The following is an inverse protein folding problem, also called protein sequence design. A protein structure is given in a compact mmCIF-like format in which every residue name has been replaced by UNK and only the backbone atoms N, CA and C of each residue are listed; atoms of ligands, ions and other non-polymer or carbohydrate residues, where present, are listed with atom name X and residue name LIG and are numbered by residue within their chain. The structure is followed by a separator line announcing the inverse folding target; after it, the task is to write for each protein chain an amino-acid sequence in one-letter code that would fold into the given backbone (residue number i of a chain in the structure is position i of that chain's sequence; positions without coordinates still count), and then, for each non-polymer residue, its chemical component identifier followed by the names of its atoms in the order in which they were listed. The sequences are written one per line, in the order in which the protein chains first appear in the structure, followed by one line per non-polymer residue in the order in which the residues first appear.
data_IF_842212218959
#
_entry.id   IF_842212218959
#
_cell.length_a   1.000
_cell.length_b   1.000
_cell.length_c   1.000
_cell.angle_alpha   90.00
_cell.angle_beta   90.00
_cell.angle_gamma   90.00
#
_symmetry.space_group_name_H-M   'P 1'
#
loop_
_entity.id
_entity.type
_entity.pdbx_description
1 polymer ?
#
# COMPACT_ATOMS: atom_id res chain seq x y z
N UNK A 1 -3.21 -75.26 20.12
CA UNK A 1 -3.48 -73.97 19.45
C UNK A 1 -3.20 -72.91 19.73
N UNK A 2 -1.66 -72.71 19.44
CA UNK A 2 -1.55 -71.83 18.07
C UNK A 2 -2.34 -70.49 18.64
N UNK A 3 -0.98 -69.06 18.17
CA UNK A 3 0.36 -69.31 18.10
C UNK A 3 0.81 -67.69 18.11
N UNK A 4 2.06 -67.32 18.76
CA UNK A 4 2.68 -66.07 19.33
C UNK A 4 2.62 -65.24 17.47
N UNK A 5 2.50 -64.07 17.48
CA UNK A 5 3.66 -63.75 16.17
C UNK A 5 3.69 -62.45 16.65
N UNK A 6 5.30 -61.90 16.86
CA UNK A 6 5.47 -60.28 17.11
C UNK A 6 5.50 -60.17 15.60
N UNK A 7 5.59 -59.22 15.43
CA UNK A 7 6.23 -58.11 14.45
C UNK A 7 6.30 -56.71 14.91
N UNK A 8 7.43 -56.61 14.91
CA UNK A 8 8.32 -55.66 14.76
C UNK A 8 9.10 -54.90 13.85
N UNK A 9 8.63 -53.96 12.94
CA UNK A 9 9.48 -53.55 12.42
C UNK A 9 9.74 -51.88 11.96
N UNK A 10 10.87 -51.45 12.12
CA UNK A 10 11.56 -50.70 12.02
C UNK A 10 11.42 -49.53 10.99
N UNK A 11 11.49 -47.90 10.68
CA UNK A 11 11.78 -46.95 10.36
C UNK A 11 12.21 -46.96 8.99
N UNK A 12 12.41 -46.29 7.91
CA UNK A 12 12.59 -45.40 7.42
C UNK A 12 11.87 -44.00 6.70
N UNK A 13 12.07 -42.54 6.64
CA UNK A 13 12.54 -41.89 6.40
C UNK A 13 12.72 -41.45 5.07
N UNK A 14 12.33 -39.85 5.05
CA UNK A 14 12.24 -39.12 4.28
C UNK A 14 11.45 -38.11 4.48
N UNK A 15 12.19 -37.00 4.86
CA UNK A 15 13.25 -35.74 4.79
C UNK A 15 12.76 -35.38 3.48
N UNK A 16 12.34 -34.07 3.52
CA UNK A 16 12.25 -32.59 3.11
C UNK A 16 11.44 -31.48 3.90
N UNK A 17 12.08 -31.01 4.46
CA UNK A 17 12.77 -29.94 4.23
C UNK A 17 12.59 -28.62 4.02
N UNK A 18 12.52 -27.88 4.80
CA UNK A 18 12.04 -26.49 4.99
C UNK A 18 11.84 -25.98 6.21
N UNK A 19 12.74 -25.96 6.74
CA UNK A 19 13.30 -25.28 8.05
C UNK A 19 13.67 -23.51 6.95
N UNK A 20 13.28 -22.62 7.42
CA UNK A 20 13.64 -21.19 7.06
C UNK A 20 13.63 -20.71 5.39
N UNK A 21 12.84 -20.20 5.29
CA UNK A 21 13.25 -19.05 4.76
C UNK A 21 12.35 -18.22 5.59
N UNK A 22 13.16 -17.41 7.00
CA UNK A 22 13.04 -16.17 7.43
C UNK A 22 12.75 -15.38 5.91
N UNK A 23 11.38 -14.87 5.73
CA UNK A 23 11.29 -13.55 4.99
C UNK A 23 11.10 -12.59 6.18
N UNK A 24 12.82 -12.36 5.93
CA UNK A 24 13.46 -11.34 6.71
C UNK A 24 13.47 -10.19 5.49
N UNK A 25 11.85 -10.36 5.14
CA UNK A 25 11.52 -8.37 4.48
C UNK A 25 11.76 -8.01 5.68
N UNK A 26 12.61 -6.54 5.12
CA UNK A 26 12.72 -5.60 5.95
C UNK A 26 10.84 -4.99 6.15
N UNK A 27 10.06 -5.87 6.44
CA UNK A 27 8.86 -5.34 7.60
C UNK A 27 9.39 -4.74 8.49
N UNK A 28 10.36 -4.05 8.86
CA UNK A 28 10.53 -2.98 10.06
C UNK A 28 8.91 -2.70 10.59
N UNK A 29 8.98 -3.35 11.81
CA UNK A 29 8.08 -3.10 13.00
C UNK A 29 6.93 -2.13 12.76
N UNK A 30 6.21 -2.40 11.75
CA UNK A 30 5.21 -1.05 11.08
C UNK A 30 4.36 -1.99 11.02
N UNK A 31 3.40 -2.81 11.83
CA UNK A 31 2.03 -3.18 11.94
C UNK A 31 1.08 -1.96 10.93
N UNK A 32 0.89 -1.92 9.70
CA UNK A 32 0.33 -1.45 9.08
C UNK A 32 -0.94 -1.99 8.72
N UNK A 33 -1.84 -1.45 9.51
CA UNK A 33 -3.23 -2.03 9.50
C UNK A 33 -3.86 -1.02 8.87
N UNK A 34 -4.34 -1.42 7.70
CA UNK A 34 -5.43 -0.81 6.76
C UNK A 34 -6.69 -1.18 7.26
N UNK A 35 -7.84 -0.67 7.65
CA UNK A 35 -9.18 -1.05 8.19
C UNK A 35 -10.17 -0.99 6.14
N UNK A 36 -9.71 -1.64 5.59
CA UNK A 36 -9.52 -1.51 4.35
C UNK A 36 -11.22 -2.33 4.41
N UNK A 37 -11.21 -3.48 4.90
CA UNK A 37 -12.84 -4.13 5.16
C UNK A 37 -14.00 -3.04 5.77
N UNK A 38 -13.37 -2.28 6.53
CA UNK A 38 -14.20 -1.43 7.72
C UNK A 38 -14.82 -0.50 6.77
N UNK A 39 -13.51 -0.04 5.52
CA UNK A 39 -13.98 1.19 5.14
C UNK A 39 -15.09 0.84 3.42
N UNK A 40 -14.74 -0.55 3.15
CA UNK A 40 -15.67 -1.37 2.39
C UNK A 40 -17.25 -1.53 2.77
N UNK A 41 -17.26 -2.36 4.35
CA UNK A 41 -18.63 -2.38 4.99
C UNK A 41 -19.27 -1.03 5.30
N UNK A 42 -18.47 0.40 4.94
CA UNK A 42 -19.35 1.37 5.20
C UNK A 42 -19.85 1.59 4.18
N UNK A 43 -19.42 1.92 2.75
CA UNK A 43 -19.85 1.99 1.86
C UNK A 43 -20.58 1.27 1.39
N UNK A 44 -20.89 -0.39 1.04
CA UNK A 44 -21.62 -1.28 0.61
C UNK A 44 -22.68 -1.38 1.52
N UNK A 45 -23.02 -0.74 2.46
CA UNK A 45 -24.23 -1.43 3.29
C UNK A 45 -25.51 -1.12 2.84
N UNK A 46 -25.87 -0.17 2.15
CA UNK A 46 -27.07 0.49 1.62
C UNK A 46 -26.59 1.12 -0.05
N UNK A 47 -27.01 0.07 -0.90
CA UNK A 47 -26.31 0.73 -2.29
C UNK A 47 -27.06 1.58 -3.16
N UNK A 48 -28.68 1.66 -2.48
CA UNK A 48 -29.22 2.79 -3.23
C UNK A 48 -29.14 4.46 -2.52
N UNK A 49 -28.51 4.26 -1.48
CA UNK A 49 -28.02 5.50 -0.83
C UNK A 49 -26.72 6.19 -1.14
N UNK A 50 -26.45 7.23 -1.21
CA UNK A 50 -24.93 7.68 -1.43
C UNK A 50 -24.48 7.50 -0.10
N UNK A 51 -23.42 7.57 -0.21
CA UNK A 51 -22.40 7.50 1.47
C UNK A 51 -21.22 8.04 1.09
N UNK A 52 -20.65 8.85 2.01
CA UNK A 52 -19.30 9.02 2.86
C UNK A 52 -18.60 8.81 3.74
N UNK A 53 -17.48 8.46 3.27
CA UNK A 53 -16.53 8.02 4.23
C UNK A 53 -15.42 8.98 4.10
N UNK A 54 -15.04 9.58 5.88
CA UNK A 54 -13.96 10.30 5.90
C UNK A 54 -12.96 9.93 6.81
N UNK A 55 -11.94 9.55 5.95
CA UNK A 55 -10.24 8.56 6.76
C UNK A 55 -9.18 9.96 7.24
N UNK A 56 -8.63 9.65 8.25
CA UNK A 56 -7.57 9.67 8.39
C UNK A 56 -6.44 8.95 8.40
N UNK A 57 -5.42 8.88 7.47
CA UNK A 57 -4.60 7.53 7.41
C UNK A 57 -3.76 7.45 8.98
N UNK A 58 -2.58 6.39 9.12
CA UNK A 58 -1.72 6.29 10.10
C UNK A 58 -0.91 7.43 9.82
N UNK A 59 -0.40 8.22 10.80
CA UNK A 59 0.71 9.49 10.71
C UNK A 59 2.05 8.53 10.74
N UNK A 60 3.00 8.52 9.64
CA UNK A 60 4.18 8.24 9.46
C UNK A 60 5.25 9.28 9.55
N UNK A 61 6.25 9.07 10.97
CA UNK A 61 7.17 10.32 11.37
C UNK A 61 8.35 10.07 10.83
N UNK A 62 9.19 11.02 10.29
CA UNK A 62 10.47 10.25 9.73
C UNK A 62 11.78 9.75 10.17
N UNK A 63 12.37 9.83 9.95
CA UNK A 63 13.74 8.97 10.67
C UNK A 63 14.49 9.85 12.05
N UNK A 64 15.00 11.19 11.30
CA UNK A 64 14.90 12.49 12.50
C UNK A 64 14.18 12.80 13.16
N UNK A 65 12.50 12.36 13.33
CA UNK A 65 11.38 12.67 14.00
C UNK A 65 10.84 14.34 13.55
N UNK A 66 11.39 14.97 12.89
CA UNK A 66 11.30 16.11 12.48
C UNK A 66 9.93 16.49 11.68
N UNK A 67 9.82 15.69 11.21
CA UNK A 67 8.66 15.41 10.27
C UNK A 67 7.80 14.14 11.00
N UNK A 68 6.14 14.58 10.54
CA UNK A 68 5.12 13.46 10.69
C UNK A 68 4.10 13.82 9.42
N UNK A 69 3.61 12.67 8.77
CA UNK A 69 3.10 13.01 7.90
C UNK A 69 1.72 11.51 7.70
N UNK A 70 0.30 12.42 7.50
CA UNK A 70 -0.24 11.91 7.37
C UNK A 70 -1.11 11.96 6.25
N UNK A 71 -2.76 11.34 5.21
CA UNK A 71 -3.73 12.00 4.88
C UNK A 71 -4.60 11.91 5.50
N UNK A 72 -5.37 12.74 5.23
CA UNK A 72 -6.58 12.93 5.45
C UNK A 72 -8.01 13.20 4.20
N UNK A 73 -8.78 12.36 3.87
CA UNK A 73 -9.51 11.91 2.81
C UNK A 73 -10.66 11.88 2.76
N UNK A 74 -11.22 11.55 1.37
CA UNK A 74 -13.30 11.56 1.42
C UNK A 74 -13.59 10.47 0.48
N UNK A 75 -14.03 9.21 0.69
CA UNK A 75 -14.49 8.46 -0.26
C UNK A 75 -15.88 8.46 -0.49
N UNK A 76 -16.62 8.89 -1.65
CA UNK A 76 -17.73 9.09 -1.55
C UNK A 76 -18.54 7.63 -3.02
N UNK A 77 -19.09 7.32 -2.53
CA UNK A 77 -20.26 6.34 -3.33
C UNK A 77 -21.38 7.31 -3.77
N UNK A 78 -21.80 7.24 -4.79
CA UNK A 78 -23.36 8.14 -5.08
C UNK A 78 -24.37 6.78 -5.08
N UNK A 79 -25.11 6.37 -5.04
CA UNK A 79 -26.26 5.41 -4.84
C UNK A 79 -26.73 6.01 -6.04
N UNK A 80 -27.50 5.22 -7.10
CA UNK A 80 -28.98 5.16 -7.94
C UNK A 80 -29.89 4.35 -7.22
N UNK A 81 -31.09 4.73 -7.86
CA UNK A 81 -32.20 3.65 -7.88
C UNK A 81 -32.35 3.11 -8.39
N UNK A 82 -32.26 1.68 -7.78
CA UNK A 82 -32.13 0.19 -8.67
C UNK A 82 -30.80 -0.22 -8.37
N UNK A 83 -29.38 0.25 -7.57
CA UNK A 83 -28.53 0.01 -7.22
C UNK A 83 -28.54 -1.23 -6.31
N UNK A 84 -28.48 -2.43 -6.41
CA UNK A 84 -28.16 -3.46 -5.97
C UNK A 84 -27.08 -4.39 -5.20
N UNK A 85 -26.90 -4.82 -3.91
CA UNK A 85 -25.68 -5.59 -3.41
C UNK A 85 -25.90 -6.81 -4.30
N UNK A 86 -24.59 -7.31 -4.77
CA UNK A 86 -24.31 -8.32 -5.55
C UNK A 86 -23.07 -9.02 -4.82
N UNK A 87 -23.22 -10.18 -4.63
CA UNK A 87 -21.40 -10.61 -4.00
C UNK A 87 -20.56 -9.64 -3.27
N UNK A 88 -21.77 -8.62 -2.31
CA UNK A 88 -20.64 -8.01 -1.76
C UNK A 88 -20.16 -6.65 -1.76
N UNK A 89 -21.28 -6.55 -3.52
CA UNK A 89 -21.06 -5.15 -3.65
C UNK A 89 -21.65 -4.18 -4.78
N UNK A 90 -22.11 -3.13 -4.45
CA UNK A 90 -23.09 -1.77 -5.33
C UNK A 90 -22.75 -1.87 -6.77
N UNK A 91 -23.70 -2.63 -7.42
CA UNK A 91 -23.28 -2.28 -8.62
C UNK A 91 -24.27 -0.81 -9.13
N UNK A 92 -23.56 -0.42 -10.33
CA UNK A 92 -23.97 0.91 -10.45
C UNK A 92 -24.09 2.20 -10.27
N UNK A 93 -23.13 2.07 -9.32
CA UNK A 93 -22.71 3.46 -8.23
C UNK A 93 -21.40 4.22 -8.93
N UNK A 94 -21.28 5.02 -8.70
CA UNK A 94 -20.38 6.23 -8.75
C UNK A 94 -19.06 5.86 -8.09
N UNK A 95 -18.27 5.77 -7.92
CA UNK A 95 -17.38 5.70 -6.78
C UNK A 95 -16.13 6.81 -6.86
N UNK A 96 -15.47 7.62 -6.03
CA UNK A 96 -14.90 8.89 -6.11
C UNK A 96 -14.26 9.31 -4.78
N UNK A 97 -13.14 9.54 -5.32
CA UNK A 97 -12.37 10.47 -3.73
C UNK A 97 -12.20 11.82 -3.90
N UNK A 98 -13.32 12.26 -3.72
CA UNK A 98 -12.77 13.91 -3.65
C UNK A 98 -12.22 14.74 -3.30
N UNK A 99 -11.37 14.54 -2.36
CA UNK A 99 -10.77 15.00 -1.34
C UNK A 99 -9.72 14.15 -0.87
N UNK A 100 -8.29 14.24 -0.84
CA UNK A 100 -7.18 13.45 -0.38
C UNK A 100 -6.16 14.67 -0.42
N UNK A 101 -6.11 14.72 0.77
CA UNK A 101 -5.02 16.42 1.91
C UNK A 101 -3.87 15.12 2.49
N UNK A 102 -2.45 15.87 1.87
CA UNK A 102 -1.54 15.24 3.01
C UNK A 102 -1.12 16.40 3.65
N UNK A 103 -1.31 16.20 5.00
CA UNK A 103 -0.83 17.10 5.92
C UNK A 103 0.49 16.43 6.43
N UNK A 104 1.69 17.73 6.34
CA UNK A 104 2.71 17.61 6.53
C UNK A 104 3.08 18.45 7.89
N UNK A 105 3.68 17.57 8.95
CA UNK A 105 3.66 18.72 10.55
C UNK A 105 5.11 18.41 10.42
N UNK A 106 5.90 19.69 10.57
CA UNK A 106 7.37 19.96 10.87
C UNK A 106 7.43 20.92 12.64
N UNK A 107 8.75 20.67 12.59
CA UNK A 107 9.05 22.04 13.95
C UNK A 107 8.19 22.85 13.56
N UNK A 108 8.45 23.72 12.54
CA UNK A 108 7.98 25.18 12.33
C UNK A 108 6.66 25.53 12.10
N UNK A 109 5.89 24.19 12.10
CA UNK A 109 4.10 24.72 11.45
C UNK A 109 3.63 22.81 10.76
N UNK A 110 2.60 23.58 10.12
CA UNK A 110 1.88 22.51 9.27
C UNK A 110 1.59 22.88 7.98
N UNK A 111 1.66 21.71 7.23
CA UNK A 111 1.61 22.63 5.28
C UNK A 111 0.30 20.93 5.08
N UNK A 112 -0.14 21.80 4.21
CA UNK A 112 -1.41 20.56 3.74
C UNK A 112 -1.05 21.09 2.11
N UNK A 113 -1.25 19.92 1.61
CA UNK A 113 -0.63 19.78 0.27
C UNK A 113 -2.41 18.72 -0.41
N UNK A 114 -2.89 19.53 -1.47
CA UNK A 114 -3.52 18.66 -2.57
C UNK A 114 -3.32 17.66 -2.90
N UNK A 115 -3.55 16.56 -2.49
CA UNK A 115 -3.21 15.27 -3.02
C UNK A 115 -3.92 15.04 -5.16
N UNK A 116 -5.08 15.83 -4.81
CA UNK A 116 -5.92 15.32 -5.94
C UNK A 116 -5.18 16.73 -7.62
N UNK A 117 -4.44 17.93 -6.96
CA UNK A 117 -4.20 18.73 -7.77
C UNK A 117 -3.12 18.39 -8.28
N UNK A 118 -1.96 17.09 -7.69
CA UNK A 118 -1.04 16.41 -8.62
C UNK A 118 -1.30 15.59 -9.62
N UNK A 119 -0.39 16.10 -10.66
CA UNK A 119 -0.38 15.39 -12.24
C UNK A 119 0.08 13.77 -11.76
N UNK A 120 -0.88 12.80 -11.86
CA UNK A 120 -0.18 11.38 -12.38
C UNK A 120 -1.00 10.66 -10.91
N UNK A 121 -1.42 11.40 -9.97
CA UNK A 121 -1.82 11.32 -8.35
C UNK A 121 -3.50 10.97 -8.47
N UNK A 122 -4.24 11.09 -9.30
CA UNK A 122 -5.66 11.34 -9.67
C UNK A 122 -6.67 11.45 -11.10
N UNK A 123 -5.80 11.70 -12.53
CA UNK A 123 -6.65 11.91 -13.40
C UNK A 123 -7.46 10.68 -14.19
N UNK A 124 -7.38 9.94 -13.12
CA UNK A 124 -7.68 8.61 -13.48
C UNK A 124 -9.37 7.96 -12.57
N UNK A 125 -8.95 8.37 -11.39
CA UNK A 125 -10.08 8.27 -10.28
C UNK A 125 -11.60 8.53 -10.47
N UNK A 126 -11.79 8.04 -11.91
CA UNK A 126 -13.56 7.99 -11.81
C UNK A 126 -13.88 6.54 -11.93
N UNK A 127 -14.86 5.87 -10.85
CA UNK A 127 -15.27 4.74 -10.65
C UNK A 127 -14.01 3.62 -9.64
N UNK A 128 -13.38 4.53 -9.16
CA UNK A 128 -12.79 4.17 -8.08
C UNK A 128 -12.57 4.86 -6.47
N UNK A 129 -12.56 4.31 -5.40
CA UNK A 129 -11.99 4.72 -4.24
C UNK A 129 -10.63 4.09 -4.07
N UNK A 130 -9.71 5.31 -3.65
CA UNK A 130 -8.42 5.86 -4.33
C UNK A 130 -8.13 6.11 -2.31
N UNK A 131 -7.43 5.05 -1.77
CA UNK A 131 -7.30 4.78 0.08
C UNK A 131 -5.76 5.39 -0.32
N UNK A 132 -5.09 6.24 0.22
CA UNK A 132 -3.76 6.82 0.69
C UNK A 132 -3.49 6.86 1.57
N UNK A 133 -1.91 6.28 1.88
CA UNK A 133 -1.45 6.51 3.23
C UNK A 133 0.20 6.55 3.37
N UNK A 134 1.40 6.91 3.79
CA UNK A 134 2.07 6.66 4.03
C UNK A 134 2.82 5.43 4.59
N UNK A 135 4.34 5.07 3.76
CA UNK A 135 4.70 3.59 4.11
C UNK A 135 6.02 3.74 4.15
N UNK A 136 6.94 4.64 3.84
CA UNK A 136 8.29 4.87 4.03
C UNK A 136 8.70 6.42 3.55
N UNK A 137 9.44 6.50 4.57
CA UNK A 137 10.65 7.66 4.22
C UNK A 137 12.10 6.77 3.74
N UNK A 138 12.71 7.44 2.64
CA UNK A 138 13.92 7.19 2.74
C UNK A 138 15.39 7.31 4.00
N UNK A 139 16.34 7.08 3.86
CA UNK A 139 16.89 7.16 4.99
C UNK A 139 17.62 8.94 5.43
N UNK A 140 17.43 9.42 4.25
CA UNK A 140 17.32 10.75 4.48
C UNK A 140 16.71 11.64 4.24
N UNK A 141 15.65 11.12 4.76
CA UNK A 141 14.18 11.93 4.54
C UNK A 141 13.95 12.77 3.70
N UNK A 142 14.49 12.49 2.28
CA UNK A 142 14.06 13.16 1.03
C UNK A 142 12.92 12.64 0.57
N UNK A 143 13.05 11.28 0.62
CA UNK A 143 11.31 10.92 -0.16
C UNK A 143 10.67 10.22 0.73
N UNK A 144 9.40 10.31 0.45
CA UNK A 144 8.37 9.92 0.92
C UNK A 144 7.75 8.97 -0.49
N UNK A 145 7.22 7.92 -0.04
CA UNK A 145 6.50 6.90 -0.51
C UNK A 145 5.40 7.10 -0.35
N UNK A 146 4.23 7.31 -0.48
CA UNK A 146 2.75 7.22 -0.55
C UNK A 146 2.30 5.98 -1.56
N UNK A 147 1.73 5.01 -0.62
CA UNK A 147 0.69 4.42 -1.63
C UNK A 147 -0.63 4.33 -1.55
N UNK A 148 -1.07 3.80 -2.42
CA UNK A 148 -2.25 4.33 -3.51
C UNK A 148 -3.01 3.13 -3.42
N UNK A 149 -4.32 2.65 -2.94
CA UNK A 149 -5.17 1.98 -3.55
C UNK A 149 -6.13 1.91 -3.65
N UNK A 150 -6.09 1.40 -5.15
CA UNK A 150 -7.57 1.51 -5.96
C UNK A 150 -8.63 0.85 -5.68
N UNK A 151 -10.01 0.88 -5.84
CA UNK A 151 -10.78 -0.15 -5.58
C UNK A 151 -12.15 0.26 -6.04
N UNK A 152 -12.55 -0.46 -7.29
CA UNK A 152 -14.01 -0.89 -8.15
C UNK A 152 -13.73 -2.30 -7.90
N UNK A 153 -14.79 -2.88 -6.79
CA UNK A 153 -15.42 -3.99 -7.10
C UNK A 153 -15.53 -4.57 -8.53
N UNK A 154 -15.19 -5.07 -9.35
CA UNK A 154 -13.90 -6.91 -8.63
C UNK A 154 -12.43 -6.20 -8.88
N UNK A 155 -11.99 -5.45 -9.24
CA UNK A 155 -10.48 -5.15 -9.52
C UNK A 155 -10.24 -4.18 -8.59
N UNK A 156 -9.09 -4.47 -8.03
CA UNK A 156 -8.37 -3.56 -7.12
C UNK A 156 -6.52 -3.86 -7.52
N UNK A 157 -5.80 -2.27 -7.43
CA UNK A 157 -4.32 -2.21 -7.88
C UNK A 157 -3.99 -1.25 -6.81
N UNK A 158 -2.54 -1.78 -6.33
CA UNK A 158 -1.65 -1.06 -5.69
C UNK A 158 -0.86 0.26 -6.90
N UNK A 159 -1.08 1.29 -6.22
CA UNK A 159 -0.24 2.00 -6.71
C UNK A 159 0.52 3.07 -6.15
N UNK A 160 1.92 3.41 -6.35
CA UNK A 160 2.83 4.42 -5.09
C UNK A 160 2.94 6.01 -5.76
N UNK A 161 2.56 6.64 -5.10
CA UNK A 161 3.34 8.12 -5.26
C UNK A 161 4.71 8.37 -4.56
N UNK A 162 5.67 9.13 -5.08
CA UNK A 162 7.08 9.43 -4.69
C UNK A 162 6.78 10.67 -4.38
N UNK A 163 7.25 11.57 -3.61
CA UNK A 163 6.97 13.02 -3.07
C UNK A 163 8.39 13.22 -2.44
N UNK A 164 9.08 14.15 -3.40
CA UNK A 164 10.40 14.80 -2.84
C UNK A 164 10.22 15.99 -1.92
N UNK A 165 10.55 15.88 -0.42
CA UNK A 165 10.46 16.77 0.73
C UNK A 165 10.98 17.78 0.27
N UNK A 166 12.13 17.84 -0.45
CA UNK A 166 13.01 19.08 -0.86
C UNK A 166 12.53 19.73 -1.81
N UNK A 167 12.04 19.03 -2.45
CA UNK A 167 11.08 20.16 -3.90
C UNK A 167 10.02 20.49 -3.67
N UNK A 168 9.25 21.07 -2.44
CA UNK A 168 8.13 21.42 -1.71
C UNK A 168 7.40 20.19 -2.13
N UNK A 169 7.44 19.34 -1.68
CA UNK A 169 6.46 17.77 -1.99
C UNK A 169 5.78 17.69 -2.97
N UNK A 170 6.47 17.95 -3.85
CA UNK A 170 6.66 17.80 -5.39
C UNK A 170 6.56 16.05 -5.60
N UNK A 171 5.36 15.43 -6.55
CA UNK A 171 5.70 14.41 -6.88
C UNK A 171 7.27 14.37 -8.08
N UNK A 172 7.51 12.97 -7.58
CA UNK A 172 8.73 12.31 -8.90
C UNK A 172 7.73 11.24 -9.71
N UNK A 173 8.25 12.24 -10.98
CA UNK A 173 7.37 11.48 -12.86
C UNK A 173 7.85 10.08 -12.72
N UNK A 174 7.55 8.87 -12.12
CA UNK A 174 8.09 7.99 -11.88
C UNK A 174 7.21 6.94 -11.29
N UNK A 175 6.65 5.96 -12.66
CA UNK A 175 5.61 4.79 -12.00
C UNK A 175 6.11 3.44 -11.46
N UNK A 176 6.28 3.09 -10.52
CA UNK A 176 6.96 1.58 -10.07
C UNK A 176 5.47 0.47 -10.85
N UNK A 177 6.34 -0.25 -11.44
CA UNK A 177 5.54 -1.57 -11.71
C UNK A 177 4.66 -1.31 -12.72
N UNK A 178 4.82 -0.15 -13.50
CA UNK A 178 3.92 0.26 -14.38
C UNK A 178 3.26 -0.81 -15.32
N UNK A 179 3.87 -1.88 -15.80
CA UNK A 179 3.61 -3.01 -16.51
C UNK A 179 3.16 -3.88 -15.70
N UNK A 180 2.91 -3.72 -14.59
CA UNK A 180 2.34 -4.91 -13.22
C UNK A 180 0.94 -4.65 -13.24
N UNK A 181 -0.35 -5.61 -13.96
CA UNK A 181 -1.67 -5.11 -14.04
C UNK A 181 -2.49 -4.89 -12.37
N UNK A 182 -1.76 -5.85 -11.17
CA UNK A 182 -2.12 -5.48 -9.96
C UNK A 182 -1.63 -4.60 -9.46
N UNK A 183 -0.17 -4.21 -9.67
CA UNK A 183 0.70 -3.29 -9.21
C UNK A 183 1.78 -3.68 -8.31
N UNK A 184 2.72 -2.87 -7.57
CA UNK A 184 3.45 -3.58 -6.86
C UNK A 184 3.32 -3.19 -5.46
N UNK A 185 4.29 -3.62 -4.38
CA UNK A 185 4.75 -3.36 -3.12
C UNK A 185 5.82 -3.05 -2.83
N UNK A 186 6.28 -1.48 -2.00
CA UNK A 186 7.35 -1.61 -1.80
C UNK A 186 8.37 -2.27 -1.07
N UNK A 187 9.17 -3.13 -1.43
CA UNK A 187 10.07 -3.91 -0.47
C UNK A 187 10.88 -2.93 0.82
N UNK A 188 11.66 -1.81 0.05
CA UNK A 188 11.98 -1.28 0.41
C UNK A 188 13.08 -0.52 0.09
N UNK A 189 14.46 0.24 0.91
CA UNK A 189 15.44 0.91 0.55
C UNK A 189 16.61 0.37 0.32
N UNK A 190 17.37 0.54 -0.74
CA UNK A 190 18.87 -0.35 -1.13
C UNK A 190 19.62 0.86 -0.60
N UNK A 191 19.20 2.30 -0.81
CA UNK A 191 20.06 3.63 -0.57
C UNK A 191 19.00 4.62 -0.40
N UNK A 192 19.50 5.83 0.00
CA UNK A 192 18.83 7.45 0.21
C UNK A 192 18.57 7.84 -1.32
N UNK A 193 18.70 7.26 -2.02
CA UNK A 193 17.94 7.20 -3.40
C UNK A 193 17.25 6.17 -4.45
N UNK A 194 17.81 4.92 -3.86
CA UNK A 194 17.28 3.90 -4.45
C UNK A 194 16.39 2.69 -3.33
N UNK A 195 15.00 2.87 -4.28
CA UNK A 195 13.62 2.38 -3.92
C UNK A 195 13.68 1.04 -4.64
N UNK A 196 12.80 0.05 -4.24
CA UNK A 196 12.85 -1.54 -4.77
C UNK A 196 11.80 -1.48 -4.28
N UNK A 197 11.05 -2.52 -5.33
CA UNK A 197 9.42 -2.51 -5.42
C UNK A 197 9.80 -4.18 -6.16
N UNK A 198 8.55 -5.03 -5.47
CA UNK A 198 7.73 -6.39 -6.14
C UNK A 198 6.69 -6.31 -6.47
N UNK A 199 6.76 -6.68 -8.33
CA UNK A 199 5.55 -6.10 -9.04
C UNK A 199 4.72 -7.19 -9.03
N UNK A 200 3.51 -7.28 -9.50
CA UNK A 200 2.87 -8.82 -9.55
C UNK A 200 1.96 -8.54 -10.31
N UNK A 201 1.11 -9.54 -10.94
CA UNK A 201 0.35 -9.51 -12.25
C UNK A 201 -0.41 -10.66 -11.67
N UNK A 202 -1.53 -11.19 -12.53
CA UNK A 202 -2.45 -11.93 -12.28
C UNK A 202 -2.16 -13.28 -13.37
N UNK A 203 -1.80 -14.18 -11.98
CA UNK A 203 -0.90 -15.51 -12.76
C UNK A 203 0.00 -15.82 -12.77
N UNK A 204 1.02 -14.23 -13.43
CA UNK A 204 2.06 -14.22 -13.93
C UNK A 204 3.36 -13.97 -12.27
N UNK A 205 4.24 -14.86 -12.49
CA UNK A 205 4.80 -14.66 -11.46
C UNK A 205 5.57 -13.18 -11.18
N UNK A 206 5.81 -12.95 -9.95
CA UNK A 206 6.15 -11.60 -9.29
C UNK A 206 7.68 -11.36 -9.99
N UNK A 207 7.91 -10.43 -10.64
CA UNK A 207 9.06 -9.22 -10.87
C UNK A 207 9.71 -8.28 -9.89
N UNK A 208 10.70 -7.92 -10.04
CA UNK A 208 11.14 -6.72 -9.06
C UNK A 208 11.82 -5.74 -10.06
N UNK A 209 11.29 -4.48 -9.42
CA UNK A 209 11.82 -3.14 -10.06
C UNK A 209 12.40 -2.59 -9.39
N UNK A 210 13.91 -2.18 -9.29
CA UNK A 210 14.71 -1.12 -8.57
C UNK A 210 14.40 0.53 -9.42
N UNK A 211 14.63 1.26 -8.48
CA UNK A 211 14.15 2.81 -9.01
C UNK A 211 14.91 3.29 -8.50
N UNK A 212 16.01 4.17 -9.25
CA UNK A 212 16.45 5.22 -8.56
C UNK A 212 15.93 6.85 -8.67
N UNK A 213 15.69 7.60 -8.03
CA UNK A 213 14.54 8.25 -7.28
C UNK A 213 15.64 10.17 -7.99
N UNK A 214 16.64 9.98 -7.94
CA UNK A 214 17.50 10.80 -8.34
C UNK A 214 17.65 10.78 -9.91
N UNK A 215 17.96 9.73 -10.50
CA UNK A 215 18.52 9.76 -12.01
C UNK A 215 16.74 9.28 -12.53
N UNK A 216 15.95 9.36 -11.68
CA UNK A 216 14.52 8.89 -12.29
C UNK A 216 14.56 7.51 -13.50
N UNK A 217 15.41 6.40 -13.20
CA UNK A 217 15.53 5.68 -13.64
C UNK A 217 15.10 3.90 -13.17
N UNK A 218 14.59 3.35 -13.64
CA UNK A 218 13.21 1.93 -13.46
C UNK A 218 14.66 1.04 -14.49
N UNK A 219 15.08 0.20 -13.14
CA UNK A 219 15.66 -1.27 -13.92
C UNK A 219 14.70 -2.57 -13.36
N UNK A 220 15.03 -3.59 -14.30
CA UNK A 220 14.24 -4.63 -13.22
C UNK A 220 15.67 -5.23 -12.62
N UNK A 221 15.84 -6.02 -11.67
CA UNK A 221 16.14 -6.89 -11.03
C UNK A 221 15.79 -8.21 -10.50
N UNK A 222 16.78 -9.05 -10.63
CA UNK A 222 17.17 -10.36 -10.23
C UNK A 222 16.07 -10.17 -8.32
N UNK A 223 16.01 -11.68 -7.89
CA UNK A 223 15.30 -11.84 -7.07
C UNK A 223 16.60 -11.94 -5.71
N UNK A 224 17.47 -12.22 -6.02
CA UNK A 224 18.67 -12.39 -5.34
C UNK A 224 18.71 -10.60 -5.10
N UNK A 225 19.05 -9.73 -5.52
CA UNK A 225 19.65 -8.29 -5.70
C UNK A 225 18.24 -7.53 -5.30
N UNK A 226 17.10 -8.09 -5.47
CA UNK A 226 15.97 -7.55 -4.77
C UNK A 226 16.08 -7.75 -3.15
N UNK A 227 16.47 -9.33 -2.96
CA UNK A 227 15.98 -9.32 -1.41
C UNK A 227 17.57 -9.21 -1.10
N UNK A 228 18.22 -8.10 -1.35
CA UNK A 228 19.49 -7.46 -0.75
C UNK A 228 19.13 -6.92 0.78
N UNK A 229 20.31 -6.30 1.31
CA UNK A 229 19.88 -5.53 2.38
C UNK A 229 19.27 -4.33 2.15
N UNK A 230 18.05 -4.45 2.45
CA UNK A 230 16.54 -3.23 2.43
C UNK A 230 16.45 -2.92 3.20
N UNK A 231 15.93 -1.54 3.51
CA UNK A 231 15.17 -0.92 4.94
C UNK A 231 14.59 -0.27 4.32
N UNK A 232 13.34 -0.19 5.51
CA UNK A 232 12.25 0.86 5.44
C UNK A 232 12.30 1.87 6.69
N UNK A 233 12.17 2.83 6.12
CA UNK A 233 12.52 4.24 7.67
C UNK A 233 11.31 5.07 8.11
N UNK A 234 11.10 5.94 8.83
CA UNK A 234 10.32 6.04 9.13
C UNK A 234 9.24 5.02 10.57
N UNK A 235 8.57 5.69 11.54
CA UNK A 235 7.73 5.15 12.20
C UNK A 235 6.30 5.25 12.29
N UNK A 236 5.52 4.67 12.48
CA UNK A 236 4.27 4.94 12.85
C UNK A 236 3.81 5.27 14.29
N UNK A 237 3.25 6.80 14.32
CA UNK A 237 3.02 7.29 15.36
C UNK A 237 1.67 7.42 15.65
N UNK A 238 0.69 7.18 14.84
CA UNK A 238 -1.09 7.29 14.83
C UNK A 238 -1.17 6.29 14.45
N UNK A 239 -2.49 5.28 14.39
CA UNK A 239 -2.99 4.15 13.79
C UNK A 239 -4.35 4.97 12.33
N UNK A 240 -4.69 4.20 11.57
CA UNK A 240 -5.38 4.76 10.81
C UNK A 240 -7.06 5.05 11.00
N UNK A 241 -7.51 5.76 11.26
CA UNK A 241 -9.07 6.38 11.98
C UNK A 241 -10.08 6.74 10.24
N UNK A 242 -11.32 5.99 11.04
CA UNK A 242 -12.40 6.27 10.28
C UNK A 242 -13.20 7.79 10.91
N UNK A 243 -13.11 8.56 10.20
CA UNK A 243 -13.93 9.41 11.02
C UNK A 243 -15.20 9.52 11.02
N UNK A 244 -15.52 9.71 12.30
CA UNK A 244 -17.16 10.15 12.18
C UNK A 244 -17.33 11.81 11.30
N UNK A 245 -19.09 11.53 11.00
CA UNK A 245 -19.62 12.74 10.09
C UNK A 245 -19.12 13.85 11.27
N UNK A 246 -18.64 15.46 11.04
CA UNK A 246 -18.46 16.06 11.88
C UNK A 246 -20.04 16.71 12.38
#
# INVERSE_FOLDING_TARGET
MKARCLMVILLASILTGVLNNFKATAQSNTNFYLPIEQILNRLTRNCASSVQVNYRSQKLMSSDRQNSVYIEATLTRSGRRGSRLVAGQCLDTNLETPVATMIVETQTGVRRINLLSIPGSGSRIKNYHAILHPVSWSSNNRYLILRIFYISAPESSTNHLIIDSRNNYSPINVIPCANAPIGGELLGFRSPTVAVFECSGYGDPSYFESIDLQSRNIRRVNSAEARGRLQSYGRVSSRFQILSRP
#
